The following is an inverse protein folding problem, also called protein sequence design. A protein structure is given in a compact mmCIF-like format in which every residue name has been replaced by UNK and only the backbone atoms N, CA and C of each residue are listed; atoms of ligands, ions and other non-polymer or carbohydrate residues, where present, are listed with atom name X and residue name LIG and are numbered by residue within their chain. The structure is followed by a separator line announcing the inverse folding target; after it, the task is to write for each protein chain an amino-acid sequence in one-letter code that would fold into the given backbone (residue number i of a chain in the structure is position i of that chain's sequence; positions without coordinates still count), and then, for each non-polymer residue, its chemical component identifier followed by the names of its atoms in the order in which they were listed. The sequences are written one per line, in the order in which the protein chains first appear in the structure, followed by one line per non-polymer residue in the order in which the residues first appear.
data_IF_338626865166
#
_entry.id   IF_338626865166
#
_cell.length_a   1.000
_cell.length_b   1.000
_cell.length_c   1.000
_cell.angle_alpha   90.00
_cell.angle_beta   90.00
_cell.angle_gamma   90.00
#
_symmetry.space_group_name_H-M   'P 1'
#
loop_
_entity.id
_entity.type
_entity.pdbx_description
1 polymer ?
#
# COMPACT_ATOMS: atom_id res chain seq x y z
N UNK A 1 20.83 15.45 -32.70
CA UNK A 1 19.91 14.31 -32.98
C UNK A 1 19.86 13.12 -31.91
N UNK A 2 18.72 12.89 -31.16
CA UNK A 2 18.57 12.06 -30.12
C UNK A 2 18.73 10.45 -30.84
N UNK A 3 19.64 9.58 -30.29
CA UNK A 3 19.19 8.47 -30.69
C UNK A 3 17.92 7.57 -29.71
N UNK A 4 16.53 7.80 -29.65
CA UNK A 4 16.03 7.31 -29.47
C UNK A 4 15.72 5.69 -29.27
N UNK A 5 15.93 5.32 -28.33
CA UNK A 5 16.14 3.59 -27.76
C UNK A 5 14.84 3.20 -28.16
N UNK A 6 14.84 2.22 -28.99
CA UNK A 6 13.66 1.76 -29.72
C UNK A 6 13.62 0.47 -28.43
N UNK A 7 12.12 0.71 -27.38
CA UNK A 7 11.42 -0.07 -26.83
C UNK A 7 10.98 -1.43 -27.39
N UNK A 8 11.34 -2.60 -26.99
CA UNK A 8 10.80 -3.73 -27.47
C UNK A 8 9.80 -4.39 -26.49
N UNK A 9 8.70 -4.98 -26.61
CA UNK A 9 8.05 -6.22 -26.55
C UNK A 9 8.96 -7.47 -25.88
N UNK A 10 9.57 -7.67 -24.20
CA UNK A 10 9.70 -8.99 -23.95
C UNK A 10 9.30 -10.02 -24.38
N UNK A 11 8.14 -9.86 -24.71
CA UNK A 11 7.79 -11.55 -25.15
C UNK A 11 7.99 -11.49 -26.39
N UNK A 12 7.47 -10.41 -27.27
CA UNK A 12 7.21 -10.92 -28.58
C UNK A 12 8.12 -10.02 -29.68
N UNK A 13 8.98 -9.37 -28.76
CA UNK A 13 10.08 -7.77 -29.27
C UNK A 13 9.40 -7.21 -30.67
N UNK A 14 8.50 -6.60 -30.81
CA UNK A 14 7.23 -5.78 -31.41
C UNK A 14 7.88 -4.39 -30.74
N UNK A 15 8.00 -3.19 -31.58
CA UNK A 15 7.97 -1.95 -30.67
C UNK A 15 7.24 -1.63 -30.33
N UNK A 16 6.97 -1.12 -28.96
CA UNK A 16 6.59 -0.71 -27.97
C UNK A 16 6.61 1.13 -27.97
N UNK A 17 5.86 1.96 -27.44
CA UNK A 17 5.44 3.23 -26.75
C UNK A 17 5.95 3.10 -25.24
N UNK A 18 6.84 3.63 -24.41
CA UNK A 18 7.51 3.46 -23.35
C UNK A 18 6.14 3.64 -22.59
N UNK A 19 4.75 4.53 -22.49
CA UNK A 19 3.50 4.31 -22.15
C UNK A 19 2.86 3.25 -22.56
N UNK A 20 2.88 2.17 -23.48
CA UNK A 20 1.81 1.33 -24.07
C UNK A 20 1.80 0.47 -22.36
N UNK A 21 0.25 0.52 -22.11
CA UNK A 21 -0.06 -0.27 -21.20
C UNK A 21 0.45 -2.10 -21.26
N UNK A 22 -0.28 -1.92 -22.85
CA UNK A 22 -0.13 -3.57 -23.39
C UNK A 22 0.77 -3.44 -24.41
N UNK A 23 1.64 -4.70 -25.00
CA UNK A 23 2.08 -4.89 -26.57
C UNK A 23 0.53 -4.88 -27.16
N UNK A 24 0.87 -4.01 -28.48
CA UNK A 24 -0.36 -3.85 -29.07
C UNK A 24 -0.25 -5.50 -29.94
N UNK A 25 0.56 -5.97 -30.05
CA UNK A 25 0.89 -6.84 -31.25
C UNK A 25 0.42 -8.42 -30.00
N UNK A 26 0.87 -8.74 -28.74
CA UNK A 26 0.82 -9.82 -28.19
C UNK A 26 -0.05 -9.61 -27.16
N UNK A 27 -0.64 -8.87 -26.63
CA UNK A 27 -1.25 -8.17 -25.11
C UNK A 27 -0.48 -8.39 -23.94
N UNK A 28 0.79 -8.89 -24.42
CA UNK A 28 2.05 -8.71 -23.01
C UNK A 28 1.70 -7.03 -22.33
N UNK A 29 1.32 -7.36 -20.99
CA UNK A 29 1.73 -6.10 -20.16
C UNK A 29 3.36 -5.75 -20.25
N UNK A 30 3.37 -4.26 -20.32
CA UNK A 30 4.34 -3.51 -20.81
C UNK A 30 4.70 -2.54 -19.77
N UNK A 31 5.89 -2.39 -19.50
CA UNK A 31 5.94 -1.10 -17.82
C UNK A 31 5.76 -1.39 -16.84
N UNK A 32 6.07 -2.70 -16.17
CA UNK A 32 6.30 -3.33 -14.89
C UNK A 32 5.20 -4.05 -14.42
N UNK A 33 5.09 -5.11 -13.33
CA UNK A 33 3.84 -5.52 -12.68
C UNK A 33 3.13 -4.98 -11.82
N UNK A 34 1.86 -4.98 -11.60
CA UNK A 34 0.94 -4.14 -10.91
C UNK A 34 -0.32 -5.19 -10.32
N UNK A 35 -0.96 -4.67 -9.54
CA UNK A 35 -1.93 -5.12 -8.55
C UNK A 35 -2.33 -2.97 -7.80
N UNK A 36 -4.14 -4.15 -7.83
CA UNK A 36 -5.04 -3.16 -7.01
C UNK A 36 -5.46 -4.16 -6.57
N UNK A 37 -5.73 -4.02 -4.94
CA UNK A 37 -6.49 -5.05 -4.16
C UNK A 37 -7.52 -4.12 -3.52
N UNK A 38 -8.80 -3.94 -2.88
CA UNK A 38 -9.48 -5.62 -3.48
C UNK A 38 -9.93 -5.48 -4.86
N UNK A 39 -9.20 -6.69 -5.36
CA UNK A 39 -9.79 -6.76 -6.72
C UNK A 39 -11.22 -7.45 -6.53
N UNK A 40 -11.80 -7.01 -7.22
CA UNK A 40 -13.76 -7.80 -7.00
C UNK A 40 -13.62 -9.32 -8.23
N UNK A 41 -12.49 -9.76 -8.18
CA UNK A 41 -12.29 -10.99 -8.94
C UNK A 41 -12.94 -12.45 -7.80
N UNK A 42 -13.10 -12.97 -8.15
CA UNK A 42 -13.90 -14.40 -7.07
C UNK A 42 -12.73 -14.82 -6.72
N UNK A 43 -12.17 -15.27 -5.39
CA UNK A 43 -11.10 -15.34 -4.72
C UNK A 43 -11.51 -17.03 -5.13
N UNK A 44 -10.52 -18.09 -4.57
CA UNK A 44 -11.20 -19.37 -4.74
C UNK A 44 -12.20 -19.78 -3.52
N UNK A 45 -12.87 -21.00 -3.84
CA UNK A 45 -13.90 -21.09 -3.19
C UNK A 45 -13.71 -21.45 -1.61
N UNK A 46 -14.61 -20.62 -1.14
CA UNK A 46 -15.06 -20.64 0.37
C UNK A 46 -16.08 -21.81 0.54
N UNK A 47 -16.21 -22.23 1.70
CA UNK A 47 -17.46 -22.59 2.17
C UNK A 47 -18.38 -22.00 1.98
N UNK A 48 -19.76 -22.52 1.72
CA UNK A 48 -20.83 -21.54 2.01
C UNK A 48 -21.04 -21.50 2.92
N UNK A 49 -21.45 -20.20 3.15
CA UNK A 49 -22.05 -19.38 4.99
C UNK A 49 -22.87 -20.24 5.54
N UNK A 50 -24.33 -20.46 4.32
CA UNK A 50 -25.76 -21.11 4.87
C UNK A 50 -25.01 -22.92 4.78
N UNK A 51 -24.91 -23.43 4.16
CA UNK A 51 -24.82 -24.76 3.91
C UNK A 51 -23.56 -25.34 3.72
N UNK A 52 -22.70 -24.95 3.62
CA UNK A 52 -21.27 -25.45 4.03
C UNK A 52 -20.69 -25.75 2.40
N UNK A 53 -21.08 -25.55 1.45
CA UNK A 53 -21.29 -26.04 0.03
C UNK A 53 -19.72 -25.09 -0.62
N UNK A 54 -19.17 -26.35 -1.46
CA UNK A 54 -17.81 -25.91 -2.49
C UNK A 54 -18.35 -24.98 -3.48
N UNK A 55 -19.39 -25.22 -4.20
CA UNK A 55 -19.71 -25.13 -5.50
C UNK A 55 -20.20 -24.19 -5.76
N UNK A 56 -20.18 -22.94 -6.79
CA UNK A 56 -20.81 -21.56 -7.10
C UNK A 56 -20.74 -21.55 -8.72
N UNK A 57 -22.01 -21.55 -9.03
CA UNK A 57 -22.35 -20.62 -10.36
C UNK A 57 -21.43 -19.68 -10.52
N UNK A 58 -21.41 -19.53 -12.03
CA UNK A 58 -20.46 -18.07 -12.88
C UNK A 58 -20.95 -16.68 -12.77
N UNK A 59 -22.05 -16.85 -11.86
CA UNK A 59 -22.89 -15.40 -10.92
C UNK A 59 -22.18 -15.14 -9.59
N UNK A 60 -21.42 -16.56 -8.64
CA UNK A 60 -21.67 -16.33 -7.25
C UNK A 60 -22.38 -16.92 -6.27
N UNK A 61 -23.66 -17.64 -7.24
CA UNK A 61 -23.97 -18.40 -5.98
C UNK A 61 -24.14 -19.49 -5.97
N UNK A 62 -23.98 -19.97 -4.53
CA UNK A 62 -24.14 -21.30 -3.84
C UNK A 62 -25.18 -22.45 -4.35
N UNK A 63 -24.73 -23.09 -5.70
CA UNK A 63 -25.47 -24.19 -6.20
C UNK A 63 -26.26 -25.36 -5.61
N UNK A 64 -25.65 -25.17 -4.12
CA UNK A 64 -26.44 -26.18 -2.85
C UNK A 64 -27.31 -25.44 -2.31
N UNK A 65 -27.42 -23.68 -2.31
CA UNK A 65 -28.55 -23.22 -1.24
C UNK A 65 -28.98 -21.94 -1.94
N UNK A 66 -28.38 -21.68 -3.27
CA UNK A 66 -28.79 -20.33 -3.81
C UNK A 66 -28.39 -18.89 -3.10
N UNK A 67 -27.33 -19.31 -1.54
CA UNK A 67 -27.02 -18.19 -0.95
C UNK A 67 -25.59 -17.12 -2.03
N UNK A 68 -25.91 -16.19 -2.04
CA UNK A 68 -24.53 -15.22 -2.79
C UNK A 68 -23.22 -15.65 -1.89
N UNK A 69 -22.13 -16.13 -2.37
CA UNK A 69 -20.60 -16.23 -1.76
C UNK A 69 -20.63 -15.40 -0.82
N UNK A 70 -20.14 -15.49 0.43
CA UNK A 70 -19.61 -14.61 1.23
C UNK A 70 -18.18 -14.41 0.51
N UNK A 71 -17.92 -13.28 -0.43
CA UNK A 71 -16.36 -12.91 -0.59
C UNK A 71 -15.59 -13.17 0.58
N UNK A 72 -14.61 -13.98 -0.01
CA UNK A 72 -13.43 -13.89 0.90
C UNK A 72 -12.56 -12.35 0.51
N UNK A 73 -13.05 -11.70 1.72
CA UNK A 73 -12.58 -10.28 1.95
C UNK A 73 -11.21 -10.26 2.51
N UNK A 74 -10.69 -11.18 2.03
CA UNK A 74 -9.30 -11.25 2.07
C UNK A 74 -8.13 -11.45 0.60
N UNK A 75 -7.81 -10.55 0.07
CA UNK A 75 -6.78 -10.73 -1.43
C UNK A 75 -5.47 -10.33 -1.08
N UNK A 76 -4.65 -11.35 -1.68
CA UNK A 76 -3.61 -10.80 -1.45
C UNK A 76 -2.56 -10.87 -3.08
N UNK A 77 -1.41 -10.17 -3.35
CA UNK A 77 -0.61 -10.89 -4.17
C UNK A 77 0.58 -10.71 -4.21
N UNK A 78 1.63 -11.08 -5.41
CA UNK A 78 3.00 -10.97 -4.80
C UNK A 78 4.05 -10.48 -6.28
N UNK A 79 4.11 -9.79 -6.82
CA UNK A 79 4.88 -8.93 -7.47
C UNK A 79 6.06 -9.65 -7.67
N UNK A 80 7.01 -10.06 -6.49
CA UNK A 80 8.64 -10.48 -6.36
C UNK A 80 9.09 -9.72 -5.53
N UNK A 81 8.85 -8.36 -6.11
CA UNK A 81 9.46 -7.22 -5.82
C UNK A 81 8.34 -6.34 -4.18
N UNK A 82 7.35 -6.59 -4.26
CA UNK A 82 6.10 -6.48 -3.01
C UNK A 82 5.39 -7.73 -2.94
N UNK A 83 4.73 -8.24 -1.92
CA UNK A 83 3.73 -8.99 -1.06
C UNK A 83 2.83 -7.93 -0.67
N UNK A 84 1.68 -8.09 -0.97
CA UNK A 84 0.28 -7.06 -0.02
C UNK A 84 -0.27 -8.27 -0.09
N UNK A 85 -1.10 -8.10 1.17
CA UNK A 85 -2.42 -8.71 1.70
C UNK A 85 -3.82 -7.66 2.29
N UNK A 86 -4.59 -7.44 1.89
CA UNK A 86 -5.64 -6.92 2.42
C UNK A 86 -6.91 -7.84 2.81
N UNK A 87 -7.27 -8.12 4.30
CA UNK A 87 -8.17 -8.44 4.91
C UNK A 87 -9.52 -7.88 5.39
N UNK A 88 -10.68 -7.62 5.37
CA UNK A 88 -11.79 -7.15 6.24
C UNK A 88 -11.55 -7.61 7.61
N UNK A 89 -11.27 -8.00 8.18
CA UNK A 89 -11.04 -8.63 9.87
C UNK A 89 -12.24 -8.96 10.23
N UNK A 90 -12.41 -9.40 11.33
CA UNK A 90 -13.26 -9.75 12.20
C UNK A 90 -14.62 -8.76 12.08
N UNK A 91 -14.68 -7.88 12.86
CA UNK A 91 -15.65 -7.22 12.50
C UNK A 91 -16.39 -6.33 11.93
N UNK A 92 -15.82 -5.50 10.64
CA UNK A 92 -16.21 -5.12 9.65
C UNK A 92 -17.30 -5.73 8.68
N UNK A 93 -18.08 -5.07 7.89
CA UNK A 93 -19.09 -5.99 7.02
C UNK A 93 -18.71 -5.56 5.71
N UNK A 94 -17.28 -4.76 5.44
CA UNK A 94 -16.77 -5.13 4.06
C UNK A 94 -15.28 -4.47 4.39
N UNK A 95 -14.51 -4.78 3.39
CA UNK A 95 -12.91 -4.36 3.68
C UNK A 95 -12.80 -2.80 2.42
N UNK A 96 -12.86 -1.82 3.33
CA UNK A 96 -12.55 -0.62 3.25
C UNK A 96 -11.67 -0.15 3.30
N UNK A 97 -10.73 -0.89 3.06
CA UNK A 97 -9.21 -0.85 3.07
C UNK A 97 -8.73 -0.72 1.46
N UNK A 98 -7.90 -0.81 0.94
CA UNK A 98 -7.23 -0.39 -0.27
C UNK A 98 -5.63 -0.59 -0.65
N UNK A 99 -5.27 -1.41 -1.64
CA UNK A 99 -3.76 -1.29 -1.72
C UNK A 99 -3.33 -1.41 -3.29
N UNK A 100 -2.40 -0.67 -3.64
CA UNK A 100 -2.02 -0.97 -4.84
C UNK A 100 -0.21 -0.81 -4.92
N UNK A 101 -0.08 -1.58 -6.18
CA UNK A 101 1.56 -1.38 -6.22
C UNK A 101 1.49 -1.76 -7.76
N UNK A 102 3.24 -1.25 -8.21
CA UNK A 102 3.73 -1.35 -9.50
C UNK A 102 5.34 -1.25 -9.51
N UNK A 103 6.08 -2.41 -9.74
CA UNK A 103 7.16 -2.47 -9.99
C UNK A 103 7.90 -2.29 -11.48
N UNK A 104 8.87 -1.37 -11.33
CA UNK A 104 9.66 -0.65 -12.53
C UNK A 104 10.94 -1.40 -12.35
N UNK A 105 10.81 -2.87 -13.63
CA UNK A 105 12.41 -3.01 -13.71
C UNK A 105 13.90 -2.39 -14.38
N UNK A 106 13.27 -1.52 -14.68
CA UNK A 106 14.52 -0.60 -15.23
C UNK A 106 14.65 -1.23 -16.79
N UNK A 107 13.95 -2.23 -17.30
CA UNK A 107 13.71 -2.32 -18.42
C UNK A 107 13.83 -0.75 -19.84
N UNK A 108 15.07 -1.06 -20.39
CA UNK A 108 15.15 0.27 -21.23
C UNK A 108 15.69 1.49 -20.93
N UNK A 109 16.68 1.13 -19.97
CA UNK A 109 17.11 2.23 -19.37
C UNK A 109 16.48 2.83 -18.41
N UNK A 110 14.92 2.78 -18.01
CA UNK A 110 13.77 3.11 -16.89
C UNK A 110 14.52 3.32 -15.83
N UNK A 111 14.08 3.57 -14.87
CA UNK A 111 14.70 3.62 -12.94
C UNK A 111 14.00 1.84 -12.66
N UNK A 112 15.47 1.19 -11.69
CA UNK A 112 14.41 0.35 -11.52
C UNK A 112 13.85 0.61 -10.09
N UNK A 113 12.52 0.47 -9.87
CA UNK A 113 11.75 0.98 -9.06
C UNK A 113 10.49 0.05 -7.93
N UNK A 114 10.19 0.38 -6.77
CA UNK A 114 8.99 0.28 -6.80
C UNK A 114 7.99 1.05 -5.86
N UNK A 115 6.23 1.09 -6.58
CA UNK A 115 5.49 2.35 -6.28
C UNK A 115 4.39 1.30 -5.29
N UNK A 116 4.27 1.63 -3.98
CA UNK A 116 3.16 1.35 -3.13
C UNK A 116 2.03 2.62 -2.65
N UNK A 117 1.07 2.08 -2.45
CA UNK A 117 0.00 3.06 -1.90
C UNK A 117 -1.11 2.10 -0.83
N UNK A 118 -1.05 1.97 0.55
CA UNK A 118 -2.09 1.59 1.03
C UNK A 118 -3.23 2.39 1.20
N UNK A 119 -4.12 2.79 1.16
CA UNK A 119 -5.40 3.52 1.71
C UNK A 119 -6.53 3.01 2.55
N UNK A 120 -6.58 3.57 3.64
CA UNK A 120 -7.69 3.25 4.56
C UNK A 120 -9.06 3.89 4.66
N UNK A 121 -10.15 3.47 4.17
CA UNK A 121 -12.09 4.04 4.25
C UNK A 121 -11.85 4.57 5.42
N UNK A 122 -12.65 6.10 5.78
CA UNK A 122 -12.90 6.61 6.74
C UNK A 122 -14.35 6.16 6.67
N UNK A 123 -14.68 4.90 8.01
CA UNK A 123 -16.04 4.21 8.03
C UNK A 123 -17.45 5.00 8.23
N UNK A 124 -16.87 6.33 8.94
CA UNK A 124 -18.12 7.28 9.07
C UNK A 124 -18.47 8.09 7.76
N UNK A 125 -17.66 7.95 6.71
CA UNK A 125 -17.67 9.05 5.57
C UNK A 125 -18.78 7.65 4.51
N UNK A 126 -19.63 8.57 3.19
CA UNK A 126 -20.10 7.42 2.09
C UNK A 126 -18.76 6.48 1.53
N UNK A 127 -19.12 5.59 1.31
CA UNK A 127 -18.26 4.89 0.07
C UNK A 127 -17.48 4.60 0.45
N UNK A 128 -16.72 4.56 1.84
CA UNK A 128 -15.29 4.39 1.99
C UNK A 128 -14.54 4.07 0.84
N UNK A 129 -14.76 2.58 0.57
CA UNK A 129 -13.84 1.87 -0.24
C UNK A 129 -14.10 1.78 -1.83
N UNK A 130 -14.84 2.95 -2.01
CA UNK A 130 -14.58 4.03 -3.66
C UNK A 130 -13.61 4.95 -3.17
N UNK A 131 -13.24 5.76 -2.06
CA UNK A 131 -12.74 6.53 -1.63
C UNK A 131 -11.29 5.68 -1.69
N UNK A 132 -11.08 4.52 -0.66
CA UNK A 132 -9.47 3.87 -0.74
C UNK A 132 -8.79 3.56 -1.66
N UNK A 133 -9.99 2.73 -2.76
CA UNK A 133 -9.31 1.84 -3.68
C UNK A 133 -9.23 2.94 -4.82
N UNK A 134 -10.10 4.04 -4.79
CA UNK A 134 -9.55 5.19 -5.60
C UNK A 134 -8.04 5.95 -6.13
N UNK A 135 -7.97 6.33 -4.77
CA UNK A 135 -6.91 6.56 -4.10
C UNK A 135 -5.66 5.80 -4.16
N UNK A 136 -5.47 4.92 -3.76
CA UNK A 136 -4.61 3.74 -3.90
C UNK A 136 -4.29 3.52 -5.34
N UNK A 137 -5.14 3.34 -6.43
CA UNK A 137 -5.07 3.01 -7.92
C UNK A 137 -4.09 4.92 -8.57
N UNK A 138 -4.97 5.78 -7.95
CA UNK A 138 -4.62 7.09 -8.52
C UNK A 138 -3.14 7.45 -8.76
N UNK A 139 -2.94 7.16 -7.05
CA UNK A 139 -1.65 7.45 -6.62
C UNK A 139 -0.83 6.75 -7.38
N UNK A 140 -0.69 5.11 -7.35
CA UNK A 140 0.24 4.47 -7.71
C UNK A 140 0.70 4.97 -9.03
N UNK A 141 -0.74 5.19 -9.75
CA UNK A 141 -0.36 5.21 -11.65
C UNK A 141 0.56 6.71 -12.04
N UNK A 142 -0.06 7.86 -10.97
CA UNK A 142 0.45 8.78 -11.23
C UNK A 142 2.39 9.07 -10.66
N UNK A 143 2.25 8.64 -9.58
CA UNK A 143 3.68 8.21 -9.00
C UNK A 143 4.32 7.19 -9.73
N UNK A 144 3.80 6.63 -10.62
CA UNK A 144 4.80 5.60 -12.08
C UNK A 144 4.78 6.29 -12.80
N UNK A 145 3.75 7.16 -13.36
CA UNK A 145 4.11 8.25 -14.70
C UNK A 145 5.31 9.17 -14.22
N UNK A 146 5.01 9.85 -13.47
CA UNK A 146 6.52 11.00 -13.00
C UNK A 146 7.78 10.35 -12.76
N UNK A 147 7.82 9.35 -12.36
CA UNK A 147 9.46 7.94 -12.13
C UNK A 147 9.75 7.81 -13.61
N UNK A 148 8.63 7.49 -14.61
CA UNK A 148 8.99 7.06 -15.60
C UNK A 148 9.34 8.11 -16.67
N UNK A 149 8.94 9.89 -15.91
CA UNK A 149 9.03 10.85 -16.47
C UNK A 149 11.01 11.53 -16.28
N UNK A 150 11.36 10.82 -15.67
CA UNK A 150 12.50 10.94 -14.57
C UNK A 150 12.34 11.95 -13.67
N UNK A 151 11.40 12.23 -12.58
CA UNK A 151 11.36 12.86 -12.01
C UNK A 151 11.79 12.45 -10.56
N UNK A 152 12.34 12.81 -9.61
CA UNK A 152 12.98 12.52 -8.39
C UNK A 152 11.84 11.89 -7.31
N UNK A 153 12.05 10.74 -6.46
CA UNK A 153 11.45 9.95 -5.64
C UNK A 153 10.14 10.85 -5.00
N UNK A 154 10.78 12.10 -4.36
CA UNK A 154 10.31 13.18 -3.91
C UNK A 154 8.77 13.47 -4.50
N UNK A 155 9.75 14.06 -5.37
CA UNK A 155 8.49 14.91 -6.06
C UNK A 155 7.28 13.52 -7.06
N UNK A 156 7.49 12.61 -7.58
CA UNK A 156 7.05 11.58 -7.53
C UNK A 156 5.90 11.31 -6.50
N UNK A 157 6.23 10.67 -5.49
CA UNK A 157 5.52 10.62 -4.16
C UNK A 157 4.31 11.34 -3.99
N UNK A 158 4.76 12.82 -3.89
CA UNK A 158 3.67 13.71 -3.99
C UNK A 158 2.66 14.00 -5.47
N UNK A 159 3.57 14.15 -6.30
CA UNK A 159 2.27 14.11 -7.53
C UNK A 159 1.63 12.59 -7.47
N UNK A 160 1.45 11.34 -6.78
CA UNK A 160 0.74 10.25 -6.40
C UNK A 160 -0.03 11.10 -5.58
N UNK A 161 0.48 11.65 -4.28
CA UNK A 161 -0.65 11.84 -3.29
C UNK A 161 -1.52 12.82 -4.36
N UNK A 162 -0.83 14.05 -4.68
CA UNK A 162 -1.98 14.86 -5.29
C UNK A 162 -2.69 14.40 -6.45
N UNK A 163 -2.36 13.67 -7.01
CA UNK A 163 -3.19 13.49 -8.22
C UNK A 163 -4.54 12.13 -7.45
N UNK A 164 -4.31 11.54 -6.00
CA UNK A 164 -4.87 10.86 -5.69
C UNK A 164 -6.14 11.77 -4.36
N UNK A 165 -5.44 12.66 -4.07
CA UNK A 165 -6.58 13.81 -3.51
C UNK A 165 -7.40 13.97 -4.60
N UNK A 166 -6.80 14.55 -5.44
CA UNK A 166 -8.20 15.57 -6.60
C UNK A 166 -8.97 14.45 -6.59
N UNK A 167 -8.30 12.72 -7.01
CA UNK A 167 -9.43 11.92 -7.60
C UNK A 167 -10.41 11.55 -6.27
N UNK A 168 -10.16 11.56 -5.19
CA UNK A 168 -11.25 10.89 -4.10
C UNK A 168 -12.14 12.33 -4.41
N UNK A 169 -11.67 13.37 -3.99
CA UNK A 169 -12.67 14.79 -4.12
C UNK A 169 -13.82 14.94 -5.29
N UNK A 170 -13.01 14.15 -6.47
CA UNK A 170 -14.07 14.05 -7.39
C UNK A 170 -14.92 13.10 -7.69
N UNK A 171 -14.87 12.49 -6.74
CA UNK A 171 -16.29 11.33 -6.44
C UNK A 171 -16.91 11.87 -5.64
N UNK A 172 -18.37 11.97 -6.18
CA UNK A 172 -19.73 13.25 -6.56
C UNK A 172 -20.47 12.64 -4.93
N UNK A 173 -20.54 13.60 -4.07
CA UNK A 173 -20.80 13.50 -3.07
C UNK A 173 -22.46 13.55 -2.93
N UNK A 174 -23.25 12.46 -2.02
CA UNK A 174 -24.57 12.44 -2.41
C UNK A 174 -25.11 13.07 -0.69
N UNK A 175 -25.50 13.48 -0.46
CA UNK A 175 -26.38 14.02 1.35
C UNK A 175 -25.27 13.74 2.38
N UNK A 176 -24.23 15.11 1.99
CA UNK A 176 -24.01 15.59 3.35
C UNK A 176 -22.11 14.60 3.81
N UNK A 177 -21.92 13.72 3.43
CA UNK A 177 -20.95 13.33 3.76
C UNK A 177 -19.87 12.41 3.01
N UNK A 178 -18.67 13.15 2.56
CA UNK A 178 -17.79 13.28 1.14
C UNK A 178 -17.05 11.47 1.40
N UNK A 179 -16.78 10.84 0.59
CA UNK A 179 -16.12 9.15 0.65
C UNK A 179 -14.41 10.32 0.81
N UNK A 180 -14.19 9.39 1.86
CA UNK A 180 -13.03 9.80 2.58
C UNK A 180 -12.13 8.52 2.79
N UNK A 181 -10.57 8.86 2.75
CA UNK A 181 -9.91 7.75 2.89
C UNK A 181 -7.91 8.08 3.32
N UNK A 182 -7.98 7.68 4.33
CA UNK A 182 -6.25 8.25 4.61
C UNK A 182 -5.28 7.78 3.21
N UNK A 183 -4.15 7.86 3.53
CA UNK A 183 -3.30 7.50 2.39
C UNK A 183 -1.94 7.58 2.79
N UNK A 184 -0.90 6.38 2.77
CA UNK A 184 0.39 6.22 2.79
C UNK A 184 0.79 5.26 1.86
N UNK A 185 2.05 5.86 1.01
CA UNK A 185 2.67 5.38 -0.28
C UNK A 185 4.21 5.43 -0.23
N UNK A 186 4.89 4.80 -0.82
CA UNK A 186 6.40 4.30 -0.54
C UNK A 186 6.84 4.42 -2.26
N UNK A 187 7.69 5.08 -2.45
CA UNK A 187 8.99 4.78 -3.72
C UNK A 187 10.33 4.30 -3.21
N UNK A 188 10.54 2.81 -3.28
CA UNK A 188 11.47 1.98 -2.97
C UNK A 188 12.39 2.16 -4.78
N UNK A 189 13.44 2.68 -4.64
CA UNK A 189 14.51 2.95 -5.75
C UNK A 189 15.57 2.75 -5.88
N UNK A 190 16.06 1.56 -6.06
CA UNK A 190 17.68 1.00 -6.21
C UNK A 190 18.41 1.96 -7.02
N UNK A 191 19.54 2.35 -6.70
CA UNK A 191 20.75 2.68 -7.64
C UNK A 191 22.38 1.75 -6.73
N UNK A 192 23.29 2.70 -7.13
CA UNK A 192 24.55 2.30 -7.12
C UNK A 192 25.08 2.53 -5.88
N UNK A 193 24.60 3.53 -5.06
CA UNK A 193 24.89 4.04 -3.40
C UNK A 193 23.91 3.24 -2.67
N UNK A 194 23.01 2.58 -3.24
CA UNK A 194 22.26 1.62 -2.16
C UNK A 194 20.39 1.85 -2.56
N UNK A 195 19.83 1.78 -1.96
CA UNK A 195 18.35 1.64 -1.77
C UNK A 195 17.33 3.34 -1.15
N UNK A 196 16.90 3.75 -1.62
CA UNK A 196 16.18 5.16 -1.26
C UNK A 196 14.77 4.90 -1.25
N UNK A 197 14.30 5.42 -0.04
CA UNK A 197 13.30 4.63 0.52
C UNK A 197 12.67 6.46 0.38
N UNK A 198 11.64 6.70 -0.26
CA UNK A 198 10.79 8.07 -0.19
C UNK A 198 9.06 7.52 0.17
N UNK A 199 8.69 8.08 1.77
CA UNK A 199 7.28 7.71 1.98
C UNK A 199 6.62 9.30 1.94
N UNK A 200 5.36 8.92 2.00
CA UNK A 200 4.28 10.43 1.87
C UNK A 200 3.21 9.78 2.37
N UNK A 201 2.35 10.22 3.67
CA UNK A 201 1.39 10.00 4.37
C UNK A 201 0.98 11.19 4.29
N UNK A 202 -1.20 10.79 4.52
CA UNK A 202 -2.00 11.44 5.29
C UNK A 202 -2.89 10.66 5.82
N UNK A 203 -3.16 10.94 7.17
CA UNK A 203 -3.82 10.25 8.02
C UNK A 203 -2.88 9.51 9.00
N UNK A 204 -3.32 8.33 9.24
CA UNK A 204 -3.11 7.12 10.41
C UNK A 204 -2.36 6.09 10.18
N UNK A 205 -2.42 5.69 8.34
CA UNK A 205 -2.14 4.70 7.71
C UNK A 205 -0.29 4.90 7.92
N UNK A 206 0.44 4.21 8.21
CA UNK A 206 1.56 4.03 8.61
C UNK A 206 3.04 3.26 7.71
N UNK A 207 4.30 3.69 7.71
CA UNK A 207 5.34 3.14 7.25
C UNK A 207 6.29 3.26 8.56
N UNK A 208 6.62 1.90 7.76
CA UNK A 208 7.73 1.34 9.04
C UNK A 208 9.04 1.04 7.88
N UNK A 209 10.30 1.59 8.29
CA UNK A 209 11.81 0.77 7.94
C UNK A 209 12.06 -0.42 9.17
N UNK A 210 12.10 -1.64 8.47
CA UNK A 210 12.22 -2.82 9.64
C UNK A 210 13.77 -3.42 9.10
N UNK A 211 15.08 -3.34 9.63
CA UNK A 211 15.99 -3.76 9.57
C UNK A 211 16.14 -5.32 9.84
N UNK A 212 16.84 -6.21 9.31
CA UNK A 212 17.18 -7.31 9.30
C UNK A 212 18.22 -8.18 10.12
N UNK A 213 19.30 -7.24 10.54
CA UNK A 213 20.43 -7.37 11.12
C UNK A 213 20.70 -6.92 12.64
N UNK A 214 21.65 -6.99 13.01
CA UNK A 214 21.68 -6.51 14.49
C UNK A 214 22.52 -5.30 14.40
N UNK A 215 22.15 -4.18 15.45
CA UNK A 215 22.03 -2.80 14.80
C UNK A 215 23.89 -1.92 14.71
N UNK A 216 24.53 -2.63 13.83
CA UNK A 216 26.07 -2.12 13.78
C UNK A 216 26.64 -1.87 12.83
N UNK A 217 25.98 -1.83 11.41
CA UNK A 217 26.14 -1.36 10.13
C UNK A 217 25.66 -0.01 10.19
N UNK A 218 26.59 1.04 10.15
CA UNK A 218 26.00 2.37 10.09
C UNK A 218 25.70 3.31 8.97
N UNK A 219 25.64 2.12 7.33
CA UNK A 219 24.88 2.52 6.65
C UNK A 219 23.33 2.09 6.60
N UNK A 220 23.15 1.03 7.95
CA UNK A 220 21.40 0.53 7.55
C UNK A 220 21.16 0.79 8.74
N UNK A 221 20.22 1.71 9.03
CA UNK A 221 19.39 2.42 10.08
C UNK A 221 18.65 1.45 10.73
N UNK A 222 18.86 2.12 12.11
CA UNK A 222 17.51 1.34 13.31
C UNK A 222 16.33 0.73 12.92
N UNK A 223 15.45 -0.16 12.75
CA UNK A 223 14.04 -0.98 12.89
C UNK A 223 13.02 1.03 13.36
N UNK A 224 12.26 1.32 12.45
CA UNK A 224 11.81 2.49 12.95
C UNK A 224 10.73 3.15 11.93
N UNK A 225 9.47 3.89 12.35
CA UNK A 225 8.53 4.14 12.00
C UNK A 225 9.27 5.34 11.08
N UNK A 226 8.25 5.35 9.96
CA UNK A 226 8.95 6.37 9.06
C UNK A 226 7.88 7.32 8.26
N UNK A 227 6.81 7.38 8.91
CA UNK A 227 5.26 8.27 9.19
C UNK A 227 5.11 9.12 10.37
N UNK A 228 4.28 9.97 10.05
CA UNK A 228 3.65 10.68 11.65
C UNK A 228 2.17 10.57 11.20
N UNK A 229 1.50 9.94 12.03
CA UNK A 229 0.26 10.33 12.18
C UNK A 229 -0.88 11.75 12.18
N UNK A 230 -1.92 11.97 11.25
CA UNK A 230 -2.71 12.87 11.19
C UNK A 230 -3.58 12.76 12.19
N UNK A 231 -3.48 12.29 13.24
CA UNK A 231 -4.23 12.02 14.57
C UNK A 231 -4.20 13.21 15.49
N UNK A 232 -5.06 13.38 16.65
CA UNK A 232 -5.32 14.24 17.92
C UNK A 232 -4.14 13.99 18.96
N UNK A 233 -3.85 12.47 18.65
CA UNK A 233 -3.17 12.01 19.85
C UNK A 233 -1.81 12.89 19.42
N UNK A 234 -1.61 12.46 18.14
CA UNK A 234 -0.16 12.89 17.47
C UNK A 234 0.25 14.30 17.61
N UNK A 235 -1.01 15.31 17.53
CA UNK A 235 -1.01 16.69 17.59
C UNK A 235 -0.53 16.98 18.60
N UNK A 236 -1.14 16.14 19.69
CA UNK A 236 -1.16 16.84 21.31
C UNK A 236 0.53 16.52 21.49
N UNK A 237 0.96 15.25 20.95
CA UNK A 237 2.74 15.13 21.40
C UNK A 237 3.30 16.06 20.61
N UNK A 238 2.99 16.25 19.34
CA UNK A 238 3.86 17.28 18.46
C UNK A 238 4.11 18.25 19.35
N UNK A 239 2.68 19.21 20.31
CA UNK A 239 2.64 20.22 20.71
C UNK A 239 3.68 20.16 22.04
N UNK A 240 3.37 19.24 22.39
CA UNK A 240 4.21 19.18 24.01
C UNK A 240 3.10 19.10 24.90
N UNK A 241 2.04 18.38 24.61
CA UNK A 241 0.86 19.13 25.81
C UNK A 241 0.53 17.64 26.09
N UNK A 242 1.01 16.81 25.79
CA UNK A 242 0.94 15.45 26.48
C UNK A 242 2.33 14.46 26.02
N UNK A 243 2.25 13.39 26.97
CA UNK A 243 3.16 12.39 26.21
C UNK A 243 2.62 11.17 25.82
N UNK A 244 3.30 10.69 25.21
CA UNK A 244 2.67 9.35 23.95
C UNK A 244 1.70 8.68 24.49
N UNK A 245 2.12 8.03 25.68
CA UNK A 245 1.36 7.40 26.56
C UNK A 245 0.23 8.04 26.75
N UNK A 246 0.14 8.85 27.27
CA UNK A 246 -0.85 9.71 28.33
C UNK A 246 -1.95 10.10 26.59
N UNK A 247 -1.46 10.20 25.44
CA UNK A 247 -2.47 10.99 24.94
C UNK A 247 -3.06 9.82 24.13
N UNK A 248 -2.58 8.50 23.42
CA UNK A 248 -3.09 7.10 23.04
C UNK A 248 -4.15 6.81 24.21
N UNK A 249 -4.35 7.40 25.24
CA UNK A 249 -5.42 6.70 26.43
C UNK A 249 -6.18 7.68 26.28
N UNK A 250 -6.32 8.84 25.50
CA UNK A 250 -7.46 9.74 25.07
C UNK A 250 -8.20 9.28 24.79
N UNK A 251 -9.67 9.31 24.63
CA UNK A 251 -11.23 8.91 24.27
C UNK A 251 -10.78 9.43 21.87
N UNK A 252 -10.35 10.37 22.09
CA UNK A 252 -10.36 10.86 21.19
C UNK A 252 -8.70 10.76 20.40
N UNK A 253 -7.95 9.68 20.26
CA UNK A 253 -6.78 9.56 20.21
C UNK A 253 -6.46 9.19 18.80
N UNK A 254 -7.45 8.44 18.36
CA UNK A 254 -7.55 7.87 16.86
C UNK A 254 -8.39 8.86 15.92
N UNK A 255 -8.97 10.09 16.85
CA UNK A 255 -9.95 11.32 15.44
C UNK A 255 -8.72 11.94 14.86
N UNK A 256 -8.99 11.26 13.19
CA UNK A 256 -8.02 12.09 12.27
C UNK A 256 -8.20 13.20 12.08
N UNK A 257 -7.25 13.93 12.07
CA UNK A 257 -7.43 15.84 11.87
C UNK A 257 -6.58 16.26 10.03
N UNK A 258 -6.42 14.46 9.33
CA UNK A 258 -6.02 15.33 7.79
C UNK A 258 -6.57 13.59 7.08
N UNK A 259 -7.14 13.62 5.82
CA UNK A 259 -7.52 12.72 5.14
C UNK A 259 -7.94 13.25 3.94
N UNK A 260 -7.95 12.58 2.93
CA UNK A 260 -8.42 12.53 1.49
C UNK A 260 -9.92 12.41 1.66
N UNK A 261 -10.27 13.55 0.90
CA UNK A 261 -12.32 13.89 0.68
C UNK A 261 -12.42 15.00 0.48
N UNK A 262 -13.46 15.52 -0.43
CA UNK A 262 -14.19 17.10 -0.72
C UNK A 262 -14.40 17.68 0.81
N UNK A 263 -14.68 17.17 1.55
CA UNK A 263 -15.05 17.75 3.24
C UNK A 263 -13.43 17.82 4.45
N UNK A 264 -12.74 17.06 3.31
CA UNK A 264 -11.06 17.62 4.15
C UNK A 264 -10.43 18.68 3.72
N UNK A 265 -8.87 19.16 4.66
CA UNK A 265 -8.48 20.37 4.46
C UNK A 265 -8.00 20.40 3.31
N UNK A 266 -7.74 21.91 2.33
CA UNK A 266 -7.46 22.20 0.91
C UNK A 266 -6.24 21.68 0.56
N UNK A 267 -5.41 21.57 1.49
CA UNK A 267 -4.11 20.99 1.36
C UNK A 267 -4.78 19.52 2.65
N UNK A 268 -4.63 18.53 2.36
CA UNK A 268 -4.96 17.89 3.09
C UNK A 268 -3.47 17.11 3.54
N UNK A 269 -2.32 17.63 3.45
CA UNK A 269 -0.87 16.97 3.75
C UNK A 269 -0.50 17.66 4.39
N UNK A 270 0.43 17.45 6.08
CA UNK A 270 1.27 18.68 6.51
C UNK A 270 2.19 18.68 6.04
N UNK A 271 3.37 19.40 7.10
CA UNK A 271 4.73 19.88 5.90
C UNK A 271 5.82 18.41 6.78
N UNK A 272 5.18 17.79 7.19
CA UNK A 272 6.11 16.61 7.61
C UNK A 272 5.22 15.63 7.01
N UNK A 273 5.02 15.72 6.02
CA UNK A 273 4.07 14.23 5.17
C UNK A 273 4.93 13.70 4.72
N UNK A 274 6.62 14.22 3.84
CA UNK A 274 6.98 13.06 3.16
C UNK A 274 8.45 13.13 3.66
N UNK A 275 9.34 12.09 3.70
CA UNK A 275 10.42 11.84 4.35
C UNK A 275 10.92 10.65 3.70
N UNK A 276 12.67 10.82 3.58
CA UNK A 276 13.21 10.21 2.48
C UNK A 276 14.57 9.42 3.90
N UNK A 277 14.52 8.22 3.29
CA UNK A 277 15.26 7.22 4.05
C UNK A 277 16.54 6.85 2.85
N UNK A 278 17.78 6.41 2.96
CA UNK A 278 18.80 5.60 2.35
C UNK A 278 19.39 4.70 3.41
N UNK A 279 19.24 3.25 2.74
CA UNK A 279 20.38 2.12 3.95
C UNK A 279 20.93 1.41 2.31
N UNK A 280 22.04 1.14 2.61
CA UNK A 280 22.64 -0.02 2.20
C UNK A 280 23.04 -1.15 2.38
N UNK A 281 22.06 -1.80 4.04
CA UNK A 281 21.75 -3.05 4.15
C UNK A 281 20.58 -3.48 4.20
N UNK A 282 20.30 -5.02 4.34
CA UNK A 282 19.43 -5.75 4.33
C UNK A 282 18.30 -5.53 4.96
N UNK A 283 16.98 -5.18 4.72
CA UNK A 283 15.69 -5.15 5.62
C UNK A 283 14.37 -4.80 4.72
N UNK A 284 13.24 -4.76 5.53
CA UNK A 284 11.96 -4.65 5.01
C UNK A 284 11.34 -3.19 4.80
N UNK A 285 10.24 -2.76 3.89
CA UNK A 285 10.09 -1.82 4.05
C UNK A 285 8.25 -2.39 4.57
N UNK A 286 7.50 -1.76 5.38
CA UNK A 286 6.49 -2.01 5.53
C UNK A 286 5.25 -1.11 5.52
N UNK A 287 4.42 -1.28 4.90
CA UNK A 287 3.38 -0.12 4.95
C UNK A 287 1.73 -0.70 5.04
N UNK A 288 1.26 -0.24 5.99
CA UNK A 288 0.20 -0.70 6.98
C UNK A 288 -1.38 0.16 7.35
N UNK A 289 -2.44 -0.55 7.24
CA UNK A 289 -3.29 0.56 7.60
C UNK A 289 -3.18 0.12 9.14
N UNK A 290 -4.17 0.53 10.18
CA UNK A 290 -4.38 1.17 11.35
C UNK A 290 -5.34 -0.44 12.44
N UNK A 291 -5.73 -0.77 11.64
CA UNK A 291 -5.98 -2.27 11.80
C UNK A 291 -4.78 -3.51 12.09
N UNK A 292 -3.48 -3.35 11.57
CA UNK A 292 -2.05 -4.04 11.81
C UNK A 292 -1.54 -2.93 13.14
N UNK A 293 -1.20 -1.95 13.56
CA UNK A 293 -0.35 -1.11 14.00
C UNK A 293 -1.49 -1.21 15.39
N UNK A 294 -2.61 -0.81 15.10
CA UNK A 294 -3.23 -1.24 16.60
C UNK A 294 -2.89 -2.08 17.73
N UNK A 295 -2.60 -2.98 17.09
CA UNK A 295 -2.14 -4.61 17.92
C UNK A 295 -0.28 -4.51 17.85
N UNK A 296 -0.15 -4.42 16.96
CA UNK A 296 1.37 -4.53 16.70
C UNK A 296 2.37 -3.15 16.48
N UNK A 297 2.46 -2.23 17.13
CA UNK A 297 2.95 -0.91 16.59
C UNK A 297 4.58 -0.66 17.12
N UNK A 298 5.30 -1.29 17.57
CA UNK A 298 6.71 -1.50 17.86
C UNK A 298 7.19 -2.06 16.33
N UNK A 299 8.61 -1.01 16.37
CA UNK A 299 9.33 -1.38 15.20
C UNK A 299 10.22 -2.46 14.47
N UNK A 300 10.55 -2.60 16.25
CA UNK A 300 11.55 -3.53 16.51
C UNK A 300 10.61 -5.45 16.80
N UNK A 301 9.66 -5.50 17.13
CA UNK A 301 8.80 -6.55 17.25
C UNK A 301 8.35 -6.47 15.73
N UNK A 302 8.03 -5.87 15.08
CA UNK A 302 7.51 -5.92 13.79
C UNK A 302 8.51 -6.45 12.68
N UNK A 303 9.79 -6.55 12.98
CA UNK A 303 11.15 -6.59 12.39
C UNK A 303 11.36 -7.85 12.47
N UNK A 304 11.11 -8.47 13.76
CA UNK A 304 10.93 -9.84 14.30
C UNK A 304 10.14 -10.71 13.47
N UNK A 305 8.65 -10.14 13.10
CA UNK A 305 8.16 -11.22 12.74
C UNK A 305 8.11 -10.70 10.86
N UNK A 306 8.11 -9.78 9.84
CA UNK A 306 8.84 -8.98 8.95
C UNK A 306 9.80 -9.61 8.41
N UNK A 307 10.58 -9.50 9.06
CA UNK A 307 12.40 -10.17 8.27
C UNK A 307 12.92 -11.92 8.10
N UNK A 308 11.46 -12.52 9.35
CA UNK A 308 12.05 -14.04 9.33
C UNK A 308 11.55 -14.63 8.11
N UNK A 309 10.84 -14.36 7.27
CA UNK A 309 10.32 -15.10 6.45
C UNK A 309 10.28 -14.83 5.08
N UNK A 310 9.69 -15.53 4.05
CA UNK A 310 9.90 -14.35 2.80
C UNK A 310 8.99 -13.65 3.02
N UNK A 311 8.38 -12.26 2.37
CA UNK A 311 8.05 -11.53 2.14
C UNK A 311 6.39 -11.44 2.02
N UNK A 312 5.43 -12.77 1.13
CA UNK A 312 4.30 -13.01 0.96
C UNK A 312 3.68 -13.92 2.12
N UNK A 313 4.97 -14.58 2.84
CA UNK A 313 4.18 -14.84 4.12
C UNK A 313 4.34 -14.52 5.54
N UNK A 314 5.24 -13.35 5.85
CA UNK A 314 5.49 -12.57 6.65
C UNK A 314 4.26 -11.39 6.29
N UNK A 315 4.08 -11.02 5.49
CA UNK A 315 2.85 -10.35 5.27
C UNK A 315 1.30 -10.96 5.63
N UNK A 316 1.20 -12.17 5.61
CA UNK A 316 -0.18 -13.37 5.78
C UNK A 316 0.31 -13.44 7.33
N UNK A 317 1.65 -13.65 7.91
CA UNK A 317 1.68 -13.59 9.36
C UNK A 317 1.35 -12.40 9.85
N UNK A 318 1.61 -11.06 9.50
CA UNK A 318 1.24 -9.91 10.35
C UNK A 318 -0.42 -10.04 10.30
N UNK A 319 -1.19 -10.36 9.45
CA UNK A 319 -2.20 -10.04 9.23
C UNK A 319 -3.09 -10.88 9.78
N UNK A 320 -2.22 -12.30 10.37
CA UNK A 320 -3.29 -13.34 10.72
C UNK A 320 -2.75 -12.91 12.80
N UNK A 321 -1.97 -12.29 12.77
CA UNK A 321 -0.99 -11.97 13.93
C UNK A 321 -2.70 -11.31 14.67
N UNK A 322 -2.75 -10.36 13.42
CA UNK A 322 -3.82 -8.96 13.85
C UNK A 322 -5.38 -9.44 14.21
N UNK A 323 -5.39 -10.43 13.05
CA UNK A 323 -7.50 -10.87 13.14
C UNK A 323 -7.33 -11.96 14.85
N UNK A 324 -5.88 -12.47 15.31
CA UNK A 324 -6.16 -13.44 16.44
C UNK A 324 -6.01 -12.27 17.72
N UNK A 325 -5.21 -11.06 17.59
CA UNK A 325 -5.63 -10.08 18.12
C UNK A 325 -6.62 -9.31 18.84
N UNK A 326 -8.05 -9.74 17.58
CA UNK A 326 -8.76 -8.91 17.95
C UNK A 326 -10.32 -8.75 16.52
N UNK A 327 -9.07 -8.22 15.25
CA UNK A 327 -9.50 -8.24 13.89
C UNK A 327 -10.07 -7.25 13.64
N UNK A 328 -10.45 -5.99 14.95
CA UNK A 328 -11.86 -5.34 14.97
C UNK A 328 -11.67 -4.49 13.61
N UNK A 329 -10.79 -4.21 13.11
CA UNK A 329 -10.92 -3.36 11.92
C UNK A 329 -10.60 -3.93 10.56
N UNK A 330 -10.26 -3.66 9.30
CA UNK A 330 -9.86 -3.81 8.22
C UNK A 330 -8.49 -3.58 8.54
N UNK A 331 -7.34 -5.12 8.02
CA UNK A 331 -5.97 -5.19 7.94
C UNK A 331 -5.59 -5.03 6.50
N UNK A 332 -4.35 -4.30 6.55
CA UNK A 332 -3.49 -4.09 4.83
C UNK A 332 -2.15 -4.19 5.47
N UNK A 333 -1.67 -4.58 4.72
CA UNK A 333 0.03 -4.87 4.53
C UNK A 333 0.41 -4.91 3.42
N UNK A 334 1.72 -3.90 3.26
CA UNK A 334 2.35 -4.42 1.91
C UNK A 334 3.90 -4.43 2.46
N UNK A 335 4.20 -5.03 1.84
CA UNK A 335 5.73 -5.52 2.46
C UNK A 335 6.73 -5.50 1.14
N UNK A 336 8.00 -4.56 1.57
CA UNK A 336 9.00 -4.60 0.04
C UNK A 336 10.19 -5.31 0.72
N UNK A 337 11.10 -5.92 0.48
CA UNK A 337 12.07 -6.12 0.55
C UNK A 337 13.45 -5.79 0.10
N UNK A 338 14.18 -5.13 1.06
CA UNK A 338 15.51 -4.36 0.32
C UNK A 338 16.69 -4.71 1.00
N UNK A 339 17.58 -4.93 -0.37
CA UNK A 339 17.04 -4.82 -1.79
C UNK A 339 16.37 -5.90 -2.01
N UNK A 340 15.19 -5.80 -2.98
CA UNK A 340 14.21 -6.96 -3.60
C UNK A 340 15.36 -7.34 -4.74
N UNK A 341 15.55 -9.04 -4.54
CA UNK A 341 16.30 -9.36 -5.87
C UNK A 341 14.73 -10.17 -7.07
N UNK A 342 15.12 -10.15 -8.38
CA UNK A 342 14.42 -10.60 -9.00
C UNK A 342 14.74 -11.88 -9.03
N UNK A 343 13.73 -12.84 -9.19
CA UNK A 343 13.81 -14.53 -9.47
C UNK A 343 15.15 -14.72 -10.84
N UNK A 344 16.36 -15.12 -10.14
CA UNK A 344 17.35 -15.25 -11.16
C UNK A 344 18.47 -14.21 -11.16
N UNK A 345 18.36 -13.17 -10.94
CA UNK A 345 19.85 -12.38 -10.45
C UNK A 345 20.63 -12.88 -9.24
N UNK A 346 21.05 -14.31 -9.74
CA UNK A 346 22.55 -15.11 -8.98
C UNK A 346 23.17 -13.78 -8.69
N UNK A 347 23.42 -13.87 -7.36
CA UNK A 347 24.62 -12.84 -6.63
C UNK A 347 25.71 -12.90 -7.08
#
# INVERSE_FOLDING_TARGET
MSTGVELRCPACAAEVDPRDRFCENCGQELGGKRVALPNHEPGPPTACDGCGGLRYDGDGYCVDCGQLRGAPDRFDADLGAVAVVTDRGISHARNEDAVAAAVLDGTGGGPKATVIVVADGVSSSEDPQVASGTAARTGVEACRTALLDGLPSAEAAMAGLAAATQAVRDIGVADGHAPSCTYVSAVVRADADGTEITVANVGDSRAYWLHADAPDDPGNPPSQRLTSDDSWAQALVDAGAMDEHAAMNDPRAHTLIRWLGADGPAKPWSDNCLRTLRTTGPGVLLLCSDGLWNYLSDATALAEVATATAPAVAARELVEFALRCGGSDNITVAIVPVPWSQPGEVQ
#
